data_IF_486044099244
#
_entry.id   IF_486044099244
#
_cell.length_a   1.000
_cell.length_b   1.000
_cell.length_c   1.000
_cell.angle_alpha   90.00
_cell.angle_beta   90.00
_cell.angle_gamma   90.00
#
_symmetry.space_group_name_H-M   'P 1'
#
loop_
_entity.id
_entity.type
_entity.pdbx_description
1 polymer ?
#
# COMPACT_ATOMS: atom_id res chain seq x y z
N UNK A 1 -3.72 13.26 22.81
CA UNK A 1 -4.80 12.93 22.15
C UNK A 1 -5.13 11.29 21.97
N UNK A 2 -5.00 10.80 20.79
CA UNK A 2 -4.60 9.39 20.62
C UNK A 2 -4.76 8.22 21.58
N UNK A 3 -3.94 8.86 22.19
CA UNK A 3 -3.83 7.76 23.60
C UNK A 3 -4.36 7.28 24.74
N UNK A 4 -5.44 9.01 24.81
CA UNK A 4 -6.83 9.52 25.70
C UNK A 4 -8.02 8.75 25.56
N UNK A 5 -8.37 8.54 23.98
CA UNK A 5 -9.22 7.97 23.56
C UNK A 5 -9.57 6.35 22.81
N UNK A 6 -8.14 6.10 23.04
CA UNK A 6 -7.83 4.44 23.13
C UNK A 6 -7.98 3.82 24.76
N UNK A 7 -7.81 4.55 25.50
CA UNK A 7 -8.10 4.10 26.98
C UNK A 7 -9.25 4.55 27.88
N UNK A 8 -10.35 5.18 26.86
CA UNK A 8 -11.79 4.86 27.13
C UNK A 8 -13.04 4.27 26.37
N UNK A 9 -12.49 3.90 24.70
CA UNK A 9 -13.12 3.34 24.15
C UNK A 9 -12.67 1.83 24.17
N UNK A 10 -11.26 1.28 24.05
CA UNK A 10 -10.54 -0.28 23.79
C UNK A 10 -10.81 -0.29 22.12
N UNK A 11 -11.37 0.36 21.47
CA UNK A 11 -11.04 0.49 20.25
C UNK A 11 -9.90 0.81 19.34
N UNK A 12 -9.67 0.45 18.13
CA UNK A 12 -8.74 0.93 17.56
C UNK A 12 -9.30 2.25 16.32
N UNK A 13 -8.94 3.70 17.34
CA UNK A 13 -9.20 4.61 16.58
C UNK A 13 -8.25 5.46 15.24
N UNK A 14 -8.94 5.76 14.50
CA UNK A 14 -7.83 6.07 13.04
C UNK A 14 -8.91 7.84 13.41
N UNK A 15 -7.53 8.28 12.77
CA UNK A 15 -7.59 10.20 12.53
C UNK A 15 -6.91 10.33 11.59
N UNK A 16 -8.01 11.20 10.45
CA UNK A 16 -7.56 11.68 9.22
C UNK A 16 -7.82 13.59 9.49
N UNK A 17 -6.80 13.79 8.41
CA UNK A 17 -6.91 15.09 8.05
C UNK A 17 -6.50 15.76 6.81
N UNK A 18 -7.29 16.51 6.46
CA UNK A 18 -7.22 17.63 5.09
C UNK A 18 -5.97 18.35 5.38
N UNK A 19 -6.01 19.68 3.97
CA UNK A 19 -5.26 20.46 4.04
C UNK A 19 -5.94 21.84 4.88
N UNK A 20 -4.88 22.33 5.37
CA UNK A 20 -5.29 23.53 6.47
C UNK A 20 -6.07 25.18 5.49
N UNK A 21 -6.96 25.45 6.00
CA UNK A 21 -7.49 25.97 4.45
C UNK A 21 -7.64 27.26 5.40
N UNK A 22 -7.49 28.21 5.10
CA UNK A 22 -7.58 29.64 5.24
C UNK A 22 -9.01 30.49 5.66
N UNK A 23 -9.83 29.80 4.69
CA UNK A 23 -11.02 30.55 4.74
C UNK A 23 -12.10 29.15 4.76
N UNK A 24 -13.40 29.45 5.35
CA UNK A 24 -15.02 28.79 5.67
C UNK A 24 -14.92 28.27 4.61
N UNK A 25 -15.48 28.51 3.14
CA UNK A 25 -15.23 28.60 2.24
C UNK A 25 -15.02 27.14 1.27
N UNK A 26 -13.71 26.77 1.68
CA UNK A 26 -12.80 25.77 1.51
C UNK A 26 -12.66 24.66 2.58
N UNK A 27 -13.23 24.63 3.97
CA UNK A 27 -13.67 23.90 4.58
C UNK A 27 -14.17 22.54 4.02
N UNK A 28 -15.30 22.72 3.15
CA UNK A 28 -15.47 21.10 2.38
C UNK A 28 -14.55 20.71 1.53
N UNK A 29 -13.52 21.20 1.32
CA UNK A 29 -12.63 20.74 0.49
C UNK A 29 -11.73 19.73 1.37
N UNK A 30 -11.30 20.81 2.31
CA UNK A 30 -10.24 19.81 3.24
C UNK A 30 -10.96 18.75 4.00
N UNK A 31 -12.55 18.81 4.39
CA UNK A 31 -13.52 17.49 4.88
C UNK A 31 -12.93 16.80 3.83
N UNK A 32 -13.63 16.69 2.14
CA UNK A 32 -13.32 15.49 1.14
C UNK A 32 -11.92 15.08 1.52
N UNK A 33 -10.44 15.86 1.71
CA UNK A 33 -9.34 14.87 1.72
C UNK A 33 -9.36 14.60 2.74
N UNK A 34 -9.59 14.79 4.05
CA UNK A 34 -9.47 14.17 5.56
C UNK A 34 -10.54 12.99 5.02
N UNK A 35 -11.57 12.63 4.73
CA UNK A 35 -12.08 11.30 3.98
C UNK A 35 -11.22 10.46 3.26
N UNK A 36 -11.02 10.93 2.21
CA UNK A 36 -9.69 10.57 1.32
C UNK A 36 -8.48 9.76 2.16
N UNK A 37 -8.06 10.57 2.84
CA UNK A 37 -7.20 10.11 3.58
C UNK A 37 -7.02 9.00 4.98
N UNK A 38 -8.96 8.91 5.33
CA UNK A 38 -8.54 8.08 5.94
C UNK A 38 -9.12 6.58 5.52
N UNK A 39 -9.61 6.46 3.95
CA UNK A 39 -9.71 5.35 3.08
C UNK A 39 -8.77 4.64 3.03
N UNK A 40 -7.93 5.82 2.22
CA UNK A 40 -6.40 5.81 1.69
C UNK A 40 -5.46 5.00 2.83
N UNK A 41 -5.66 5.48 4.03
CA UNK A 41 -4.91 4.85 5.36
C UNK A 41 -5.09 3.75 5.64
N UNK A 42 -6.77 3.24 5.79
CA UNK A 42 -6.87 2.19 5.89
C UNK A 42 -6.53 1.00 5.05
N UNK A 43 -6.63 1.54 3.76
CA UNK A 43 -6.24 0.23 2.22
C UNK A 43 -4.54 -0.17 2.42
N UNK A 44 -3.98 1.18 2.49
CA UNK A 44 -2.50 0.99 1.92
C UNK A 44 -1.30 1.08 3.46
N UNK A 45 -1.94 2.15 4.57
CA UNK A 45 -0.95 2.37 5.84
C UNK A 45 -1.27 1.50 6.84
N UNK A 46 -1.86 0.46 7.05
CA UNK A 46 -2.12 -0.51 7.97
C UNK A 46 -1.00 -0.11 9.34
N UNK A 47 -1.39 0.29 10.74
CA UNK A 47 -0.50 -0.08 11.88
C UNK A 47 -0.15 2.19 11.59
N UNK A 48 -1.42 2.78 11.06
CA UNK A 48 -0.68 4.18 11.17
C UNK A 48 -2.28 4.62 11.60
N UNK A 49 -2.04 4.97 12.55
CA UNK A 49 -3.64 5.59 13.01
C UNK A 49 -4.24 6.67 13.25
N UNK A 50 -2.81 7.31 12.49
CA UNK A 50 -2.94 9.16 12.24
C UNK A 50 -2.54 9.11 10.73
N UNK A 51 -3.66 10.03 9.88
CA UNK A 51 -2.95 10.00 8.25
C UNK A 51 -3.29 11.62 8.05
N UNK A 52 -2.16 12.10 7.52
CA UNK A 52 -2.32 13.55 6.83
C UNK A 52 -2.77 13.43 4.80
N UNK A 53 -3.68 14.02 4.49
CA UNK A 53 -4.04 13.81 3.22
C UNK A 53 -2.53 14.24 2.07
N UNK A 54 -1.95 15.03 2.55
CA UNK A 54 -0.56 15.52 2.07
C UNK A 54 0.81 14.03 2.24
N UNK A 55 0.49 13.09 3.18
CA UNK A 55 1.11 12.40 3.01
C UNK A 55 1.32 11.11 2.25
N UNK A 56 -0.06 10.73 1.65
CA UNK A 56 -0.29 9.88 1.05
C UNK A 56 0.12 9.26 -0.13
N UNK A 57 1.01 10.18 -0.56
CA UNK A 57 1.60 9.71 -1.64
C UNK A 57 1.38 9.15 -2.74
N UNK A 58 1.50 7.92 -3.96
CA UNK A 58 0.95 7.05 -4.82
C UNK A 58 -0.46 6.85 -4.49
N UNK A 59 -0.62 6.64 -3.09
CA UNK A 59 -2.14 5.75 -2.62
C UNK A 59 -2.98 6.77 -3.36
N UNK A 60 -2.81 7.81 -2.74
CA UNK A 60 -4.17 9.21 -3.43
C UNK A 60 -4.53 8.70 -5.14
N UNK A 61 -3.10 8.64 -5.87
CA UNK A 61 -3.54 8.67 -7.16
C UNK A 61 -4.12 7.61 -7.17
N UNK A 62 -3.97 6.03 -6.85
CA UNK A 62 -4.24 4.61 -6.70
C UNK A 62 -5.95 4.74 -6.80
N UNK A 63 -6.19 5.43 -5.65
CA UNK A 63 -7.86 5.15 -4.58
C UNK A 63 -8.63 6.62 -5.78
N UNK A 64 -8.23 6.81 -6.98
CA UNK A 64 -8.87 7.95 -7.63
C UNK A 64 -9.46 6.91 -9.31
N UNK A 65 -8.45 5.92 -9.41
CA UNK A 65 -8.28 5.27 -10.46
C UNK A 65 -9.78 4.40 -11.21
N UNK A 66 -10.19 4.18 -12.03
CA UNK A 66 -11.52 3.78 -12.44
C UNK A 66 -11.35 2.49 -12.09
N UNK A 67 -12.20 1.64 -11.44
CA UNK A 67 -12.25 0.02 -11.27
C UNK A 67 -12.10 -0.78 -12.89
N UNK A 68 -12.76 -0.22 -14.11
CA UNK A 68 -12.45 -0.57 -15.04
C UNK A 68 -10.90 -1.11 -15.35
N UNK A 69 -9.74 0.27 -15.05
CA UNK A 69 -8.44 0.48 -15.89
C UNK A 69 -7.92 -0.61 -15.13
N UNK A 70 -8.60 -0.45 -13.47
CA UNK A 70 -7.44 -1.39 -12.08
C UNK A 70 -7.72 -2.70 -12.67
N UNK A 71 -8.95 -3.26 -13.12
CA UNK A 71 -9.04 -4.51 -13.76
C UNK A 71 -8.22 -5.09 -15.24
N UNK A 72 -8.13 -4.13 -15.80
CA UNK A 72 -7.43 -4.22 -16.87
C UNK A 72 -5.73 -3.92 -16.79
N UNK A 73 -5.72 -3.34 -15.85
CA UNK A 73 -3.73 -3.57 -15.66
C UNK A 73 -3.62 -4.84 -15.12
N UNK A 74 -4.50 -5.09 -13.99
CA UNK A 74 -4.20 -6.23 -13.36
C UNK A 74 -4.32 -7.92 -14.32
N UNK A 75 -5.18 -7.90 -15.16
CA UNK A 75 -5.21 -8.92 -16.16
C UNK A 75 -4.38 -9.07 -16.92
N UNK A 76 -3.12 -8.02 -17.09
CA UNK A 76 -2.23 -7.80 -17.66
C UNK A 76 -1.05 -8.18 -17.51
N UNK A 77 -0.77 -7.96 -15.73
CA UNK A 77 0.26 -8.34 -15.13
C UNK A 77 0.10 -8.67 -13.87
N UNK A 78 -1.11 -10.06 -13.95
CA UNK A 78 -1.38 -10.36 -12.98
C UNK A 78 -0.31 -10.91 -12.01
N UNK A 79 -0.71 -10.58 -10.73
CA UNK A 79 0.19 -11.23 -9.51
C UNK A 79 -0.86 -12.59 -9.15
N UNK A 80 -0.55 -13.42 -9.23
CA UNK A 80 -1.73 -14.82 -8.78
C UNK A 80 -1.83 -14.39 -7.03
N UNK A 81 -2.41 -14.94 -6.16
CA UNK A 81 -2.46 -14.64 -4.83
C UNK A 81 -0.76 -15.38 -4.53
N UNK A 82 -0.53 -14.19 -3.80
CA UNK A 82 0.86 -14.68 -2.90
C UNK A 82 0.57 -14.94 -1.86
N UNK A 83 1.41 -16.23 -1.12
CA UNK A 83 1.39 -16.67 0.38
C UNK A 83 1.84 -15.66 1.06
N UNK A 84 1.79 -15.42 2.40
CA UNK A 84 2.20 -14.55 3.24
C UNK A 84 3.58 -14.30 3.14
N UNK A 85 4.44 -15.46 3.28
CA UNK A 85 5.98 -15.22 3.04
C UNK A 85 6.27 -14.80 2.21
N UNK A 86 5.78 -15.08 1.25
CA UNK A 86 6.13 -14.43 -0.44
C UNK A 86 5.93 -12.58 -0.45
N UNK A 87 4.75 -12.38 -0.08
CA UNK A 87 4.37 -10.91 0.42
C UNK A 87 5.56 -10.22 1.21
N UNK A 88 5.55 -10.78 2.32
CA UNK A 88 6.31 -10.39 3.58
C UNK A 88 8.03 -9.99 2.77
N UNK A 89 8.50 -11.06 2.07
CA UNK A 89 9.80 -11.06 1.46
C UNK A 89 9.61 -9.81 0.27
N UNK A 90 8.67 -9.30 -0.22
CA UNK A 90 8.41 -8.53 -1.39
C UNK A 90 8.62 -7.28 -0.67
N UNK A 91 7.74 -6.96 0.31
CA UNK A 91 7.41 -5.89 1.10
C UNK A 91 9.07 -5.29 1.68
N UNK A 92 9.36 -6.42 2.37
CA UNK A 92 10.84 -6.37 3.04
C UNK A 92 12.00 -5.85 2.13
N UNK A 93 11.88 -6.14 0.46
CA UNK A 93 12.55 -5.93 -0.30
C UNK A 93 12.79 -4.74 -0.33
N UNK A 94 11.05 -4.38 -0.33
CA UNK A 94 10.66 -2.36 -1.24
C UNK A 94 11.31 -1.90 0.17
N UNK A 95 11.49 -2.16 1.12
CA UNK A 95 11.58 -1.76 2.21
C UNK A 95 13.17 -1.08 2.41
N UNK A 96 14.00 -2.02 2.23
CA UNK A 96 15.41 -2.24 2.06
C UNK A 96 15.73 -1.54 0.65
N UNK A 97 14.78 -0.95 0.22
CA UNK A 97 15.56 -0.29 -1.26
C UNK A 97 16.20 -1.18 -2.41
N UNK A 98 15.23 -2.59 -2.75
CA UNK A 98 15.94 -3.50 -3.37
C UNK A 98 17.13 -4.05 -3.18
N UNK A 99 17.70 -4.15 -1.57
CA UNK A 99 18.69 -4.61 -1.23
C UNK A 99 19.05 -5.39 -0.77
N UNK A 100 19.64 -6.45 -1.71
CA UNK A 100 19.39 -8.05 -1.25
C UNK A 100 20.06 -8.93 0.33
N UNK A 101 21.40 -7.97 0.23
CA UNK A 101 22.20 -8.57 1.29
C UNK A 101 20.99 -8.03 2.83
N UNK A 102 21.33 -6.69 2.72
CA UNK A 102 20.08 -5.70 3.85
C UNK A 102 18.87 -6.84 4.30
N UNK A 103 17.71 -6.87 2.80
CA UNK A 103 16.62 -7.80 3.09
C UNK A 103 17.01 -9.04 3.81
N UNK A 104 18.12 -9.59 3.08
CA UNK A 104 18.25 -11.72 3.35
C UNK A 104 18.49 -10.96 5.14
N UNK A 105 19.44 -10.35 5.58
CA UNK A 105 19.11 -9.94 7.07
C UNK A 105 18.68 -10.02 7.53
N UNK A 106 17.24 -9.07 7.65
CA UNK A 106 16.07 -8.79 7.96
C UNK A 106 15.18 -10.06 8.10
N UNK A 107 15.32 -10.66 6.87
CA UNK A 107 14.17 -11.44 6.85
C UNK A 107 14.76 -12.90 7.63
N UNK A 108 16.14 -13.08 7.80
CA UNK A 108 16.74 -14.23 8.85
C UNK A 108 17.01 -15.50 8.06
N UNK A 109 17.38 -14.79 6.49
CA UNK A 109 17.27 -16.15 5.29
C UNK A 109 18.82 -15.89 4.79
N UNK A 110 19.48 -17.02 4.11
CA UNK A 110 20.98 -17.06 3.22
C UNK A 110 20.39 -15.96 2.37
N UNK A 111 21.45 -15.54 2.00
CA UNK A 111 21.10 -14.31 0.55
C UNK A 111 20.82 -15.53 -0.65
N UNK A 112 21.51 -16.14 -0.82
CA UNK A 112 20.60 -17.07 -2.19
C UNK A 112 19.15 -18.15 -2.54
N UNK A 113 18.89 -17.58 -0.47
CA UNK A 113 17.84 -17.89 -0.75
C UNK A 113 17.12 -17.08 -0.77
N UNK A 114 17.15 -16.11 -0.73
CA UNK A 114 16.30 -14.71 -0.78
C UNK A 114 16.57 -14.29 -2.70
N UNK A 115 17.50 -14.30 -3.51
CA UNK A 115 17.81 -14.78 -5.04
C UNK A 115 16.80 -15.44 -5.20
N UNK A 116 16.73 -16.98 -4.41
CA UNK A 116 15.80 -18.04 -5.46
C UNK A 116 14.53 -17.80 -5.73
N UNK A 117 14.28 -16.88 -4.36
CA UNK A 117 12.78 -16.27 -4.03
C UNK A 117 12.19 -15.49 -5.59
N UNK A 118 13.43 -14.40 -5.65
CA UNK A 118 13.13 -12.83 -6.44
C UNK A 118 13.27 -14.05 -7.57
N UNK A 119 14.02 -14.52 -8.41
CA UNK A 119 13.81 -15.61 -9.49
C UNK A 119 12.53 -16.54 -9.82
N UNK A 120 12.05 -17.07 -8.66
CA UNK A 120 10.66 -17.57 -8.50
C UNK A 120 9.68 -16.50 -9.12
N UNK A 121 9.51 -15.21 -8.51
CA UNK A 121 8.32 -14.18 -8.64
C UNK A 121 8.74 -13.88 -10.30
N UNK A 122 10.17 -13.55 -10.69
CA UNK A 122 10.53 -13.39 -12.32
C UNK A 122 10.08 -13.93 -13.08
N UNK A 123 9.73 -15.86 -13.06
CA UNK A 123 9.26 -16.86 -13.55
C UNK A 123 7.88 -16.63 -13.69
N UNK A 124 7.14 -16.28 -12.57
CA UNK A 124 5.54 -16.28 -12.31
C UNK A 124 5.20 -14.91 -13.41
N UNK A 125 5.66 -13.44 -12.74
CA UNK A 125 5.62 -12.76 -13.35
C UNK A 125 5.38 -12.01 -14.22
N UNK A 126 6.84 -12.50 -15.04
CA UNK A 126 7.63 -11.91 -15.61
C UNK A 126 8.19 -10.54 -15.48
N UNK A 127 8.44 -9.95 -13.98
CA UNK A 127 9.10 -8.92 -13.25
C UNK A 127 9.69 -8.91 -12.42
N UNK A 128 11.30 -8.50 -13.04
CA UNK A 128 12.44 -8.54 -12.27
C UNK A 128 12.62 -7.74 -11.17
N UNK A 129 12.29 -8.25 -9.83
CA UNK A 129 12.32 -7.20 -9.02
C UNK A 129 13.29 -6.51 -8.45
N UNK A 130 14.56 -6.77 -8.67
CA UNK A 130 15.56 -6.03 -8.84
C UNK A 130 16.34 -5.22 -10.11
N UNK A 131 15.25 -5.03 -11.21
CA UNK A 131 14.97 -3.87 -11.92
C UNK A 131 14.29 -2.86 -11.69
N UNK A 132 14.52 -1.18 -11.58
CA UNK A 132 14.14 -0.92 -10.68
C UNK A 132 12.21 -0.20 -11.54
N UNK A 133 12.68 -0.36 -12.63
CA UNK A 133 11.15 -0.33 -13.40
C UNK A 133 9.86 -1.73 -12.95
N UNK A 134 10.57 -2.78 -12.82
CA UNK A 134 9.53 -3.79 -12.92
C UNK A 134 9.34 -3.91 -11.28
N UNK A 135 10.12 -3.47 -10.76
CA UNK A 135 9.86 -2.99 -8.85
C UNK A 135 8.57 -2.00 -8.77
N UNK A 136 9.01 -1.00 -9.50
CA UNK A 136 7.89 0.02 -9.28
C UNK A 136 6.42 -0.41 -10.09
N UNK A 137 6.60 -1.38 -10.92
CA UNK A 137 5.27 -1.89 -11.57
C UNK A 137 4.80 -2.96 -11.01
N UNK A 138 5.90 -3.46 -10.03
CA UNK A 138 4.93 -4.67 -9.47
C UNK A 138 4.31 -4.15 -8.06
N UNK A 139 4.95 -2.96 -6.91
CA UNK A 139 4.69 -2.32 -6.28
C UNK A 139 3.27 -1.54 -6.12
N UNK A 140 3.07 -0.99 -8.03
CA UNK A 140 1.60 -0.81 -8.32
C UNK A 140 0.65 -2.02 -8.22
N UNK A 141 1.00 -2.69 -9.10
CA UNK A 141 -0.06 -3.70 -9.07
C UNK A 141 -0.36 -4.41 -7.31
N UNK A 142 0.43 -4.62 -6.98
CA UNK A 142 0.10 -4.68 -5.43
C UNK A 142 -0.72 -4.07 -5.02
N UNK A 143 -0.44 -2.56 -5.09
CA UNK A 143 -1.46 -1.83 -4.65
C UNK A 143 -3.14 -1.53 -4.99
N UNK A 144 -2.69 -1.60 -6.68
CA UNK A 144 -3.99 -1.59 -7.06
C UNK A 144 -5.16 -3.08 -6.55
N UNK A 145 -4.39 -4.15 -6.23
CA UNK A 145 -4.94 -5.13 -5.99
C UNK A 145 -6.03 -4.91 -4.57
N UNK A 146 -5.46 -4.34 -3.54
CA UNK A 146 -5.31 -3.81 -2.24
C UNK A 146 -5.90 -2.97 -2.34
N UNK A 147 -6.16 -2.05 -3.29
CA UNK A 147 -7.26 -1.08 -3.83
C UNK A 147 -8.95 -1.79 -4.18
N UNK A 148 -8.41 -2.72 -5.42
CA UNK A 148 -10.04 -3.54 -5.77
C UNK A 148 -10.40 -4.47 -4.51
N UNK A 149 -9.86 -4.84 -3.39
CA UNK A 149 -10.56 -5.90 -2.79
C UNK A 149 -11.08 -4.84 -1.59
N UNK A 150 -11.08 -3.60 -1.41
CA UNK A 150 -11.35 -2.94 -0.37
C UNK A 150 -12.69 -1.91 -0.95
N UNK A 151 -12.58 -2.11 -2.73
CA UNK A 151 -13.80 -1.25 -3.02
C UNK A 151 -14.91 -2.47 -2.81
N UNK A 152 -14.82 -3.81 -3.14
CA UNK A 152 -15.40 -5.00 -3.23
C UNK A 152 -16.15 -4.82 -1.89
N UNK A 153 -15.06 -4.95 -1.00
CA UNK A 153 -15.96 -5.04 0.18
C UNK A 153 -17.00 -3.83 0.79
N UNK A 154 -16.63 -2.50 0.04
CA UNK A 154 -17.85 -1.50 0.52
C UNK A 154 -19.21 -0.82 -0.26
N UNK A 155 -18.59 -2.11 -1.84
CA UNK A 155 -19.80 -1.43 -2.80
C UNK A 155 -20.83 -2.64 -1.99
N UNK A 156 -21.35 -2.99 -0.97
CA UNK A 156 -23.20 -3.54 -0.27
C UNK A 156 -23.36 -2.60 0.78
#
# INVERSE_FOLDING_TARGET
MLNLLKGETGEEIHIAYGTIVPELKEVSRSYKEAKMALDVGKIFYNGKNVVAYGTLGIGRLIYQLPLPLCRMFIREKSPDEFDEETLTTINKFFENSLNVSETSRQLYIHRNTLVYRLDKLQKSTGLDLRVFEDAITFKIALMVVKYMKYMETYEY
#
